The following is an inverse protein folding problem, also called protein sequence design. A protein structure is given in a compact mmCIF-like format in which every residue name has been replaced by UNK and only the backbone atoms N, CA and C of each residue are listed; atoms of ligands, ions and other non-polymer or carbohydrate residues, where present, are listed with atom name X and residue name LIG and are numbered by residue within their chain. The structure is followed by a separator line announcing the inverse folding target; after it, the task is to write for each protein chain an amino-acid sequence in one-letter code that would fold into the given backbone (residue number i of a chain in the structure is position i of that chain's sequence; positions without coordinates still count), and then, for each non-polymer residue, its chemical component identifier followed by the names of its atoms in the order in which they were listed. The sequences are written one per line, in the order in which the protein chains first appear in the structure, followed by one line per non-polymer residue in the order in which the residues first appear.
data_IF_780220523647
#
_entry.id   IF_780220523647
#
_cell.length_a   1.000
_cell.length_b   1.000
_cell.length_c   1.000
_cell.angle_alpha   90.00
_cell.angle_beta   90.00
_cell.angle_gamma   90.00
#
_symmetry.space_group_name_H-M   'P 1'
#
loop_
_entity.id
_entity.type
_entity.pdbx_description
1 polymer ?
#
# COMPACT_ATOMS: atom_id res chain seq x y z
N UNK A 1 -23.71 9.89 -3.58
CA UNK A 1 -22.03 10.12 -3.30
C UNK A 1 -21.74 9.73 -3.94
N UNK A 2 -20.80 9.96 -5.47
CA UNK A 2 -20.22 9.08 -5.85
C UNK A 2 -18.49 8.67 -5.27
N UNK A 3 -17.86 7.54 -5.23
CA UNK A 3 -16.26 7.16 -4.92
C UNK A 3 -15.59 7.05 -6.31
N UNK A 4 -14.57 7.50 -6.22
CA UNK A 4 -13.34 7.17 -6.80
C UNK A 4 -11.85 7.04 -6.17
N UNK A 5 -11.24 6.40 -7.28
CA UNK A 5 -9.60 5.70 -6.50
C UNK A 5 -8.85 7.53 -6.94
N UNK A 6 -8.45 7.32 -5.32
CA UNK A 6 -7.85 8.22 -5.18
C UNK A 6 -6.05 8.27 -5.59
N UNK A 7 -6.04 9.18 -6.60
CA UNK A 7 -5.17 10.17 -7.27
C UNK A 7 -4.28 11.23 -6.39
N UNK A 8 -3.20 11.02 -6.46
CA UNK A 8 -2.00 12.04 -5.98
C UNK A 8 -1.99 12.90 -6.75
N UNK A 9 -2.54 13.84 -6.56
CA UNK A 9 -2.94 15.21 -7.76
C UNK A 9 -1.35 16.03 -7.37
N UNK A 10 -0.55 15.92 -6.70
CA UNK A 10 1.19 16.67 -6.66
C UNK A 10 2.11 15.67 -8.06
N UNK A 11 1.62 14.02 -7.12
CA UNK A 11 2.67 12.89 -8.07
C UNK A 11 1.89 12.39 -9.43
N UNK A 12 0.93 12.86 -9.08
CA UNK A 12 0.31 11.90 -10.81
C UNK A 12 -0.22 10.50 -9.89
N UNK A 13 0.38 9.59 -9.02
CA UNK A 13 0.25 7.85 -8.35
C UNK A 13 -1.47 8.27 -8.29
N UNK A 14 -1.26 6.64 -7.96
CA UNK A 14 -2.62 5.71 -7.51
C UNK A 14 -2.28 5.95 -6.15
N UNK A 15 -2.76 6.35 -4.79
CA UNK A 15 -2.75 6.05 -3.81
C UNK A 15 -3.46 4.57 -3.06
N UNK A 16 -2.18 3.88 -2.99
CA UNK A 16 -2.27 2.35 -2.61
C UNK A 16 -1.80 2.40 -0.57
N UNK A 17 -3.35 1.64 -0.50
CA UNK A 17 -3.65 1.49 1.64
C UNK A 17 -2.57 0.04 1.52
N UNK A 18 -1.89 -0.02 2.24
CA UNK A 18 -1.77 -1.62 3.07
C UNK A 18 -2.61 -2.02 3.81
N UNK A 19 -3.50 -2.97 3.50
CA UNK A 19 -4.44 -3.70 4.35
C UNK A 19 -3.86 -4.60 5.59
N UNK A 20 -2.73 -4.81 5.20
CA UNK A 20 -2.13 -5.94 6.29
C UNK A 20 -2.50 -5.58 7.74
N UNK A 21 -2.96 -6.28 8.62
CA UNK A 21 -3.08 -6.35 9.94
C UNK A 21 -3.11 -7.29 10.53
N UNK A 22 -2.04 -8.37 10.44
CA UNK A 22 -1.51 -9.28 10.68
C UNK A 22 -0.75 -9.39 11.59
N UNK A 23 -0.24 -9.39 12.84
CA UNK A 23 0.85 -9.31 13.74
C UNK A 23 1.90 -10.03 13.52
N UNK A 24 3.30 -9.36 13.48
CA UNK A 24 4.47 -9.48 13.01
C UNK A 24 5.17 -10.29 14.16
N UNK A 25 5.79 -11.21 13.61
CA UNK A 25 5.91 -12.62 14.83
C UNK A 25 7.82 -12.32 14.52
N UNK A 26 8.74 -12.36 15.40
CA UNK A 26 10.01 -12.50 15.71
C UNK A 26 10.66 -13.53 14.73
N UNK A 27 11.56 -13.33 13.90
CA UNK A 27 12.23 -14.00 13.03
C UNK A 27 13.76 -13.90 13.63
N UNK A 28 14.92 -15.38 13.53
CA UNK A 28 16.14 -15.04 13.69
C UNK A 28 16.99 -16.14 12.76
N UNK A 29 18.02 -15.60 12.13
CA UNK A 29 18.62 -16.79 11.76
C UNK A 29 20.01 -17.37 12.83
N UNK A 30 19.21 -19.20 12.40
CA UNK A 30 20.03 -20.33 13.60
C UNK A 30 21.43 -20.29 13.21
N UNK A 31 21.84 -20.88 12.03
CA UNK A 31 23.03 -21.73 11.63
C UNK A 31 22.96 -21.03 10.06
N UNK A 32 24.59 -20.96 9.95
CA UNK A 32 24.76 -20.99 8.29
C UNK A 32 25.60 -22.22 7.80
N UNK A 33 24.89 -22.98 7.34
CA UNK A 33 25.55 -24.27 6.69
C UNK A 33 26.51 -23.76 5.24
N UNK A 34 27.35 -24.91 5.31
CA UNK A 34 27.91 -24.89 3.45
C UNK A 34 26.77 -24.65 2.48
N UNK A 35 25.43 -25.76 2.98
CA UNK A 35 24.21 -25.83 1.88
C UNK A 35 23.13 -24.97 1.94
N UNK A 36 22.98 -24.66 2.90
CA UNK A 36 21.72 -23.96 3.44
C UNK A 36 21.92 -23.01 4.64
N UNK A 37 20.80 -21.88 4.43
CA UNK A 37 20.88 -21.00 5.96
C UNK A 37 19.50 -21.55 6.28
N UNK A 38 19.71 -21.19 8.03
CA UNK A 38 18.39 -22.25 8.53
C UNK A 38 18.10 -20.75 9.78
N UNK A 39 16.80 -21.10 9.84
CA UNK A 39 16.32 -19.36 10.69
C UNK A 39 14.88 -20.21 11.13
N UNK A 40 14.95 -19.98 12.15
CA UNK A 40 13.25 -20.00 13.17
C UNK A 40 12.26 -18.51 12.93
N UNK A 41 10.90 -19.00 13.10
CA UNK A 41 10.12 -18.12 13.37
C UNK A 41 9.33 -18.57 15.10
N UNK A 42 9.02 -17.65 15.92
CA UNK A 42 9.08 -18.03 17.19
C UNK A 42 7.52 -16.84 17.22
N UNK A 43 6.14 -18.09 17.26
CA UNK A 43 5.02 -18.12 17.58
C UNK A 43 4.22 -18.17 18.72
N UNK A 44 3.52 -17.35 19.72
CA UNK A 44 2.71 -17.70 20.78
C UNK A 44 2.37 -19.28 21.05
N UNK A 45 2.44 -19.67 21.71
CA UNK A 45 0.73 -20.82 22.64
C UNK A 45 -0.19 -20.37 21.94
N UNK A 46 -1.00 -19.70 22.52
CA UNK A 46 -1.60 -19.62 21.79
C UNK A 46 -2.19 -19.33 20.08
N UNK A 47 -0.95 -19.38 19.36
CA UNK A 47 -1.55 -19.62 18.26
C UNK A 47 -2.00 -20.85 17.63
N UNK A 48 -3.05 -20.87 16.68
CA UNK A 48 -3.55 -21.94 15.84
C UNK A 48 -2.50 -22.58 14.85
N UNK A 49 -2.22 -23.84 15.00
CA UNK A 49 -1.30 -24.39 13.78
C UNK A 49 -2.35 -24.69 12.49
N UNK A 50 -3.57 -24.53 12.72
CA UNK A 50 -3.93 -24.41 11.20
C UNK A 50 -3.71 -23.22 10.44
N UNK A 51 -4.04 -22.09 11.20
CA UNK A 51 -3.65 -20.57 10.44
C UNK A 51 -2.59 -20.55 9.58
N UNK A 52 -1.32 -21.60 9.68
CA UNK A 52 -0.06 -21.25 8.83
C UNK A 52 -1.00 -22.26 8.01
N UNK A 53 -1.31 -22.78 7.38
CA UNK A 53 -1.63 -23.57 6.40
C UNK A 53 -2.99 -22.52 5.35
N UNK A 54 -3.43 -21.77 6.28
CA UNK A 54 -4.58 -21.33 5.34
C UNK A 54 -3.76 -19.73 5.47
N UNK A 55 -3.39 -19.17 6.32
CA UNK A 55 -3.51 -17.06 6.09
C UNK A 55 -1.75 -16.91 6.32
N UNK A 56 -0.98 -18.07 7.41
CA UNK A 56 0.46 -17.73 7.12
C UNK A 56 0.97 -17.01 8.12
N UNK A 57 1.86 -17.22 8.68
CA UNK A 57 2.66 -15.90 9.64
C UNK A 57 3.67 -15.43 9.11
N UNK A 58 3.16 -13.54 9.34
CA UNK A 58 4.01 -11.98 8.98
C UNK A 58 5.40 -12.30 9.49
N UNK A 59 6.10 -12.07 9.10
CA UNK A 59 7.56 -11.51 9.71
C UNK A 59 8.88 -10.65 9.50
N UNK A 60 8.98 -10.24 9.98
CA UNK A 60 10.55 -9.51 9.14
C UNK A 60 11.48 -10.24 8.81
N UNK A 61 12.16 -9.68 7.70
CA UNK A 61 13.23 -10.85 7.46
C UNK A 61 14.41 -9.43 7.06
N UNK A 62 15.42 -9.55 7.88
CA UNK A 62 16.57 -8.79 7.41
C UNK A 62 17.10 -8.96 6.14
N UNK A 63 17.75 -8.04 5.16
CA UNK A 63 18.27 -8.58 3.72
C UNK A 63 19.47 -9.22 4.49
N UNK A 64 19.66 -10.14 3.65
CA UNK A 64 21.04 -11.25 4.16
C UNK A 64 21.51 -11.51 2.60
N UNK A 65 22.49 -10.96 2.04
CA UNK A 65 23.57 -11.17 0.54
C UNK A 65 24.24 -12.30 0.31
N UNK A 66 23.29 -13.41 0.71
CA UNK A 66 23.73 -15.06 0.87
C UNK A 66 23.42 -15.65 0.09
N UNK A 67 23.92 -15.97 -1.16
CA UNK A 67 23.37 -16.58 -2.00
C UNK A 67 23.27 -18.25 -1.77
N UNK A 68 22.68 -18.83 -0.36
CA UNK A 68 22.38 -20.02 -0.18
C UNK A 68 20.51 -20.04 -0.08
N UNK A 69 20.16 -21.48 -0.41
CA UNK A 69 19.15 -21.90 0.03
C UNK A 69 18.12 -21.61 1.79
N UNK A 70 17.42 -20.96 1.89
CA UNK A 70 16.64 -20.91 3.05
C UNK A 70 16.39 -22.31 3.95
N UNK A 71 15.85 -22.91 4.55
CA UNK A 71 15.12 -23.29 5.45
C UNK A 71 14.56 -23.07 6.89
N UNK A 72 13.94 -22.79 7.11
CA UNK A 72 12.88 -22.62 8.29
C UNK A 72 12.41 -23.20 8.89
N UNK A 73 12.43 -23.65 10.08
CA UNK A 73 11.18 -23.72 11.28
C UNK A 73 10.75 -23.09 12.35
N UNK A 74 9.28 -23.38 12.60
CA UNK A 74 8.21 -22.49 13.50
C UNK A 74 8.06 -23.65 14.83
N UNK A 75 8.90 -22.41 16.24
CA UNK A 75 8.85 -23.04 17.40
C UNK A 75 7.72 -22.18 18.32
N UNK A 76 6.70 -22.50 18.73
CA UNK A 76 6.13 -22.52 19.65
C UNK A 76 6.60 -21.69 21.00
N UNK A 77 6.59 -20.65 21.21
CA UNK A 77 6.57 -20.11 22.73
C UNK A 77 5.53 -20.64 23.79
N UNK A 78 5.52 -21.19 24.55
CA UNK A 78 5.01 -21.95 26.30
C UNK A 78 5.43 -21.11 26.84
N UNK A 79 6.40 -20.26 27.01
CA UNK A 79 7.00 -19.59 27.95
C UNK A 79 7.90 -20.69 28.91
N UNK A 80 9.11 -19.96 29.66
CA UNK A 80 10.35 -20.50 30.41
C UNK A 80 11.16 -21.30 29.59
N UNK A 81 11.54 -20.87 28.51
CA UNK A 81 12.62 -21.58 28.13
C UNK A 81 12.23 -23.20 27.18
N UNK A 82 10.77 -22.88 27.10
CA UNK A 82 10.08 -24.36 26.32
C UNK A 82 9.23 -24.16 25.20
N UNK A 83 10.01 -24.33 24.43
CA UNK A 83 9.83 -24.11 22.48
C UNK A 83 9.37 -25.35 22.24
N UNK A 84 8.05 -25.68 21.52
CA UNK A 84 7.55 -26.64 20.67
C UNK A 84 7.79 -26.62 19.44
N UNK A 85 8.67 -27.59 18.62
CA UNK A 85 8.94 -27.18 17.34
C UNK A 85 7.49 -27.96 16.30
N UNK A 86 7.37 -27.04 15.31
CA UNK A 86 6.49 -27.50 14.42
C UNK A 86 7.28 -28.67 13.43
N UNK A 87 6.64 -29.85 13.20
CA UNK A 87 6.86 -30.94 12.42
C UNK A 87 6.46 -30.84 10.79
N UNK A 88 7.23 -30.97 10.26
CA UNK A 88 6.94 -31.05 8.61
C UNK A 88 5.90 -32.62 8.48
N UNK A 89 4.74 -32.45 8.26
CA UNK A 89 4.18 -33.50 7.71
C UNK A 89 4.28 -34.57 6.81
N UNK A 90 5.27 -34.38 5.61
CA UNK A 90 5.64 -34.96 4.55
C UNK A 90 6.72 -35.53 5.09
N UNK A 91 7.87 -35.09 5.69
CA UNK A 91 8.62 -35.98 5.49
C UNK A 91 9.64 -35.95 7.34
N UNK A 92 8.73 -35.46 8.15
CA UNK A 92 8.95 -35.85 9.70
C UNK A 92 10.19 -35.21 9.77
N UNK A 93 10.48 -34.04 9.18
CA UNK A 93 11.52 -33.19 9.63
C UNK A 93 11.35 -31.58 10.84
N UNK A 94 12.06 -30.77 11.11
CA UNK A 94 11.95 -29.74 11.74
C UNK A 94 11.54 -28.59 10.71
N UNK A 95 11.94 -29.32 9.75
CA UNK A 95 12.90 -27.97 8.50
C UNK A 95 11.62 -28.08 7.84
N UNK A 96 11.43 -26.86 7.11
CA UNK A 96 10.63 -26.36 6.05
C UNK A 96 11.47 -25.53 4.46
N UNK A 97 11.69 -26.18 3.43
CA UNK A 97 12.29 -25.73 2.17
C UNK A 97 11.66 -24.72 2.04
N UNK A 98 12.19 -22.92 1.59
CA UNK A 98 11.65 -21.82 1.46
C UNK A 98 11.35 -22.13 0.33
N UNK A 99 10.12 -21.52 -0.60
CA UNK A 99 9.85 -21.37 -1.79
C UNK A 99 9.35 -20.02 -2.26
N UNK A 100 9.24 -20.22 -3.54
CA UNK A 100 8.47 -18.60 -3.81
C UNK A 100 7.65 -19.20 -5.17
N UNK A 101 6.68 -18.79 -5.13
CA UNK A 101 5.60 -17.98 -7.05
C UNK A 101 5.72 -16.82 -7.22
N UNK A 102 7.20 -16.91 -7.50
CA UNK A 102 6.76 -15.45 -8.29
C UNK A 102 6.06 -15.70 -9.97
N UNK A 103 5.53 -14.51 -10.02
CA UNK A 103 4.53 -14.24 -11.32
C UNK A 103 3.53 -15.70 -11.41
N UNK A 104 2.84 -16.26 -10.33
CA UNK A 104 2.33 -17.78 -10.39
C UNK A 104 2.75 -19.09 -11.64
N UNK A 105 3.69 -18.91 -12.10
CA UNK A 105 4.16 -20.25 -13.11
C UNK A 105 5.15 -21.12 -12.58
N UNK A 106 6.11 -20.46 -11.66
CA UNK A 106 6.88 -21.82 -11.10
C UNK A 106 7.14 -21.91 -9.86
N UNK A 107 7.45 -22.85 -9.45
CA UNK A 107 7.60 -23.04 -7.88
C UNK A 107 9.20 -22.73 -7.85
N UNK A 108 9.92 -22.02 -7.26
CA UNK A 108 11.23 -21.45 -7.10
C UNK A 108 12.25 -21.79 -5.99
N UNK A 109 13.41 -22.45 -5.37
CA UNK A 109 14.16 -22.36 -4.03
C UNK A 109 14.21 -20.96 -3.78
N UNK A 110 14.21 -20.13 -2.92
CA UNK A 110 14.49 -18.47 -2.57
C UNK A 110 15.71 -18.71 -1.86
N UNK A 111 16.37 -18.24 -2.34
CA UNK A 111 18.20 -18.02 -1.56
C UNK A 111 17.82 -16.68 -1.01
N UNK A 112 18.48 -16.81 0.11
CA UNK A 112 18.84 -15.26 0.79
C UNK A 112 19.08 -14.24 0.23
N UNK A 113 19.78 -14.17 -0.59
CA UNK A 113 19.90 -12.82 -1.16
C UNK A 113 18.62 -12.74 -2.14
N UNK A 114 17.53 -13.58 -2.78
CA UNK A 114 16.65 -12.96 -3.15
C UNK A 114 15.34 -13.16 -2.90
N UNK A 115 15.45 -12.58 -1.41
CA UNK A 115 14.38 -12.13 -0.47
C UNK A 115 13.32 -10.95 -1.13
N UNK A 116 14.57 -9.67 -1.31
CA UNK A 116 14.34 -8.29 -2.35
C UNK A 116 13.76 -8.54 -3.08
N UNK A 117 13.08 -9.77 -3.91
CA UNK A 117 12.65 -9.67 -5.17
C UNK A 117 10.86 -10.06 -4.71
N UNK A 118 11.13 -10.38 -3.30
CA UNK A 118 9.26 -10.50 -2.97
C UNK A 118 8.83 -9.26 -2.19
N UNK A 119 9.92 -8.86 -1.31
CA UNK A 119 9.19 -7.41 -0.60
C UNK A 119 10.33 -6.85 0.28
N UNK A 120 10.69 -5.70 0.27
CA UNK A 120 11.85 -5.02 1.33
C UNK A 120 11.59 -5.34 2.20
N UNK A 121 11.19 -5.73 3.19
CA UNK A 121 11.29 -5.90 4.89
C UNK A 121 9.79 -6.75 5.44
N UNK A 122 8.97 -7.07 5.18
CA UNK A 122 7.54 -7.60 5.40
C UNK A 122 7.02 -8.70 4.50
N UNK A 123 7.25 -9.81 4.86
CA UNK A 123 7.06 -11.40 4.36
C UNK A 123 6.10 -11.82 5.55
N UNK A 124 4.90 -12.46 4.34
CA UNK A 124 4.28 -13.71 4.41
C UNK A 124 4.51 -15.06 4.44
N UNK A 125 4.80 -15.87 5.38
CA UNK A 125 5.07 -17.38 5.78
C UNK A 125 3.83 -18.49 5.33
N UNK A 126 3.67 -19.25 4.46
CA UNK A 126 2.17 -20.17 4.60
C UNK A 126 3.06 -21.62 4.35
N UNK A 127 2.17 -22.17 5.22
CA UNK A 127 3.20 -23.84 4.88
C UNK A 127 1.69 -24.23 4.28
N UNK A 128 2.41 -25.10 2.69
CA UNK A 128 1.72 -25.92 1.89
C UNK A 128 2.56 -27.36 1.49
N UNK A 129 1.92 -28.69 1.67
CA UNK A 129 2.29 -29.79 1.26
C UNK A 129 3.87 -29.79 1.98
N UNK A 130 4.42 -29.12 2.88
CA UNK A 130 5.80 -29.48 3.73
C UNK A 130 6.91 -28.53 2.98
N UNK A 131 6.30 -27.91 2.62
CA UNK A 131 6.99 -26.58 1.97
C UNK A 131 6.59 -25.25 2.63
N UNK A 132 7.70 -23.64 2.49
CA UNK A 132 7.50 -22.71 3.41
C UNK A 132 7.12 -21.91 1.82
N UNK A 133 5.95 -21.48 1.48
CA UNK A 133 6.07 -20.50 0.65
C UNK A 133 5.91 -19.09 1.31
N UNK A 134 7.09 -18.18 0.72
CA UNK A 134 7.01 -16.95 1.10
C UNK A 134 6.24 -15.73 -0.26
N UNK A 135 5.61 -14.96 0.49
CA UNK A 135 4.83 -14.32 0.25
C UNK A 135 5.39 -12.76 0.42
N UNK A 136 5.33 -11.63 -0.27
CA UNK A 136 4.67 -10.10 0.19
C UNK A 136 3.87 -10.33 0.91
N UNK A 137 4.14 -9.37 1.83
CA UNK A 137 2.64 -9.73 3.36
C UNK A 137 1.93 -8.22 3.28
N UNK A 138 2.47 -7.02 1.91
CA UNK A 138 1.75 -5.80 1.81
C UNK A 138 0.80 -6.57 0.72
N UNK A 139 -0.47 -6.35 1.10
CA UNK A 139 -1.56 -6.59 0.38
C UNK A 139 -2.32 -5.39 0.05
N UNK A 140 -1.89 -4.44 -1.15
CA UNK A 140 -2.00 -3.40 -1.40
C UNK A 140 -3.52 -2.99 -2.16
N UNK A 141 -4.64 -2.22 -2.13
CA UNK A 141 -5.56 -2.05 -2.28
C UNK A 141 -5.87 -0.41 -3.04
N UNK A 142 -6.54 -0.06 -4.11
CA UNK A 142 -6.43 1.23 -4.49
C UNK A 142 -7.74 1.71 -2.96
N UNK A 143 -7.22 3.09 -2.65
CA UNK A 143 -8.41 3.70 -2.00
C UNK A 143 -9.38 4.34 -2.57
N UNK A 144 -10.35 4.17 -2.44
CA UNK A 144 -11.62 5.14 -2.48
C UNK A 144 -11.39 6.14 -1.81
N UNK A 145 -11.86 7.32 -2.03
CA UNK A 145 -12.47 8.63 -1.80
C UNK A 145 -13.76 9.32 -2.28
N UNK A 146 -14.13 10.04 -1.94
CA UNK A 146 -15.29 10.85 -2.29
C UNK A 146 -14.43 12.04 -3.27
N UNK A 147 -15.32 11.38 -4.42
CA UNK A 147 -15.02 11.92 -6.06
C UNK A 147 -15.01 13.56 -5.76
N UNK A 148 -15.68 14.18 -4.83
CA UNK A 148 -15.93 15.75 -5.17
C UNK A 148 -14.39 16.08 -4.88
N UNK A 149 -13.35 15.74 -3.90
CA UNK A 149 -12.46 16.06 -4.03
C UNK A 149 -11.56 15.77 -4.68
N UNK A 150 -11.40 14.99 -5.40
CA UNK A 150 -10.70 15.00 -6.48
C UNK A 150 -11.11 15.41 -7.92
N UNK A 151 -12.16 15.97 -8.16
CA UNK A 151 -13.11 17.09 -9.17
C UNK A 151 -12.34 18.09 -8.63
N UNK A 152 -12.76 18.67 -7.64
CA UNK A 152 -12.28 20.20 -7.13
C UNK A 152 -10.62 19.94 -7.55
N UNK A 153 -9.88 19.28 -7.01
CA UNK A 153 -8.30 19.22 -7.38
C UNK A 153 -7.92 18.98 -9.01
N UNK A 154 -8.32 18.42 -9.54
CA UNK A 154 -8.53 18.52 -11.00
C UNK A 154 -9.24 19.43 -11.79
N UNK A 155 -10.22 20.08 -11.49
CA UNK A 155 -10.83 21.55 -12.31
C UNK A 155 -9.80 22.40 -11.90
N UNK A 156 -9.13 22.48 -10.41
CA UNK A 156 -8.18 23.89 -10.45
C UNK A 156 -6.76 23.33 -11.06
N UNK A 157 -6.82 22.34 -11.71
CA UNK A 157 -5.47 22.18 -12.05
C UNK A 157 -5.26 22.26 -13.62
N UNK A 158 -6.91 21.92 -14.27
CA UNK A 158 -6.72 21.72 -15.54
C UNK A 158 -6.92 23.33 -16.16
N UNK A 159 -6.41 23.41 -17.07
CA UNK A 159 -6.14 24.91 -18.39
C UNK A 159 -6.78 24.62 -19.14
N UNK A 160 -7.65 25.79 -19.11
CA UNK A 160 -8.94 25.81 -20.83
C UNK A 160 -8.21 25.79 -21.66
N UNK A 161 -8.65 25.18 -22.61
CA UNK A 161 -7.62 24.31 -24.04
C UNK A 161 -6.87 23.03 -23.92
N UNK A 162 -6.43 22.63 -22.76
CA UNK A 162 -6.11 21.53 -22.37
C UNK A 162 -6.75 20.42 -23.15
N UNK A 163 -8.08 20.42 -22.67
CA UNK A 163 -9.26 18.98 -23.19
C UNK A 163 -9.82 19.51 -24.23
N UNK A 164 -9.72 18.55 -25.50
CA UNK A 164 -10.04 18.60 -27.09
C UNK A 164 -11.59 18.91 -26.79
N UNK A 165 -12.16 17.96 -25.56
CA UNK A 165 -13.58 16.92 -25.53
C UNK A 165 -14.42 18.83 -24.88
N UNK A 166 -13.71 19.47 -24.06
CA UNK A 166 -14.01 20.65 -23.05
C UNK A 166 -13.10 21.76 -22.90
N UNK A 167 -12.89 22.37 -24.21
CA UNK A 167 -12.04 23.54 -23.83
C UNK A 167 -12.02 24.59 -23.61
N UNK A 168 -13.24 24.90 -23.14
CA UNK A 168 -13.44 25.66 -22.27
C UNK A 168 -13.10 26.15 -20.54
N UNK A 169 -13.54 24.39 -20.33
CA UNK A 169 -13.65 23.87 -19.07
C UNK A 169 -12.39 24.11 -18.15
N UNK A 170 -12.29 24.59 -16.72
CA UNK A 170 -10.73 24.37 -15.77
C UNK A 170 -10.54 25.94 -15.60
N UNK A 171 -9.87 25.82 -14.41
CA UNK A 171 -9.85 27.37 -13.53
C UNK A 171 -7.92 27.73 -14.32
N UNK A 172 -7.46 27.03 -14.57
CA UNK A 172 -5.89 26.96 -14.84
C UNK A 172 -5.26 28.09 -13.99
N UNK A 173 -5.22 27.62 -12.80
CA UNK A 173 -4.55 28.27 -11.48
C UNK A 173 -3.29 29.04 -12.41
N UNK A 174 -2.62 28.10 -13.30
CA UNK A 174 -1.25 28.81 -13.33
C UNK A 174 -1.08 30.01 -14.48
N UNK A 175 -2.23 30.33 -14.68
CA UNK A 175 -2.60 31.88 -15.45
C UNK A 175 -2.71 33.07 -14.25
N UNK A 176 -3.10 33.41 -13.13
CA UNK A 176 -3.12 34.00 -11.86
C UNK A 176 -1.78 33.57 -11.29
N UNK A 177 -0.90 33.03 -11.30
CA UNK A 177 -0.11 32.77 -10.47
C UNK A 177 0.87 33.80 -9.54
N UNK A 178 1.07 35.12 -11.32
CA UNK A 178 1.62 36.35 -10.66
C UNK A 178 0.39 37.48 -11.28
N UNK A 179 -0.58 37.09 -11.14
CA UNK A 179 -1.42 38.11 -11.40
C UNK A 179 -1.86 38.90 -9.93
N UNK A 180 -2.18 40.19 -10.00
CA UNK A 180 -3.15 40.95 -9.08
C UNK A 180 -4.43 39.96 -8.75
N UNK A 181 -4.62 39.41 -7.87
CA UNK A 181 -6.12 38.69 -6.98
C UNK A 181 -7.01 39.41 -6.85
N UNK A 182 -6.83 40.96 -6.42
CA UNK A 182 -7.63 41.60 -6.53
C UNK A 182 -8.81 42.23 -7.76
N UNK A 183 -7.80 42.27 -9.01
CA UNK A 183 -8.02 42.68 -10.74
C UNK A 183 -8.16 41.70 -11.25
N UNK A 184 -7.77 40.04 -11.22
CA UNK A 184 -7.57 39.29 -12.09
C UNK A 184 -8.67 38.12 -12.31
N UNK A 185 -9.80 38.63 -11.93
CA UNK A 185 -11.08 38.19 -12.16
C UNK A 185 -11.17 36.40 -11.71
N UNK A 186 -9.92 35.94 -11.30
CA UNK A 186 -10.14 34.60 -10.42
C UNK A 186 -11.28 34.03 -9.97
N UNK A 187 -11.63 35.03 -8.72
CA UNK A 187 -12.95 34.61 -7.91
C UNK A 187 -13.72 34.21 -8.81
N UNK A 188 -14.26 35.34 -10.11
CA UNK A 188 -15.35 35.17 -11.07
C UNK A 188 -15.01 33.61 -11.72
N UNK A 189 -13.90 33.19 -12.04
CA UNK A 189 -13.46 32.35 -12.98
C UNK A 189 -14.11 31.04 -11.67
N UNK A 190 -13.85 31.01 -10.19
CA UNK A 190 -13.40 30.20 -10.07
C UNK A 190 -15.32 29.70 -9.24
N UNK A 191 -15.81 30.81 -9.15
CA UNK A 191 -17.28 30.73 -8.83
C UNK A 191 -18.42 30.34 -10.25
N UNK A 192 -17.58 30.39 -11.47
CA UNK A 192 -18.46 29.90 -12.59
C UNK A 192 -18.20 28.16 -12.61
N UNK A 193 -17.31 28.15 -12.63
CA UNK A 193 -16.32 26.56 -13.06
C UNK A 193 -16.96 25.69 -11.87
N UNK A 194 -16.93 26.09 -10.63
CA UNK A 194 -17.65 25.24 -9.96
C UNK A 194 -19.05 25.36 -9.22
N UNK A 195 -20.16 26.37 -10.01
CA UNK A 195 -21.34 26.27 -9.84
C UNK A 195 -21.93 25.09 -11.05
N UNK A 196 -20.70 25.61 -12.11
CA UNK A 196 -21.39 24.37 -13.48
C UNK A 196 -20.95 23.11 -12.92
N UNK A 197 -20.48 22.82 -12.20
CA UNK A 197 -20.36 21.63 -11.25
C UNK A 197 -21.31 21.61 -9.99
N UNK A 198 -21.90 22.55 -10.00
CA UNK A 198 -23.54 22.30 -8.63
C UNK A 198 -22.83 22.38 -7.15
N UNK A 199 -21.40 23.03 -7.25
CA UNK A 199 -20.81 23.40 -5.93
C UNK A 199 -20.49 24.66 -5.48
N UNK A 200 -20.95 25.29 -4.26
CA UNK A 200 -20.90 26.20 -3.99
C UNK A 200 -19.30 26.72 -3.64
N UNK A 201 -18.53 27.79 -3.71
CA UNK A 201 -18.23 28.53 -3.05
C UNK A 201 -18.63 29.46 -2.32
N UNK A 202 -17.92 28.53 -0.61
CA UNK A 202 -18.51 29.57 0.51
C UNK A 202 -17.49 30.24 0.93
N UNK A 203 -16.09 30.60 1.11
CA UNK A 203 -15.02 31.39 1.08
C UNK A 203 -14.33 30.99 0.36
N UNK A 204 -13.35 31.83 -0.28
CA UNK A 204 -11.77 31.14 -0.86
C UNK A 204 -10.82 32.28 -0.21
N UNK A 205 -9.61 31.60 0.18
CA UNK A 205 -8.36 32.42 0.85
C UNK A 205 -6.94 32.11 0.34
N UNK A 206 -6.41 33.60 -0.51
CA UNK A 206 -5.26 33.08 -0.76
C UNK A 206 -4.18 33.41 -0.54
N UNK A 207 -3.71 32.78 0.46
CA UNK A 207 -1.91 33.36 1.26
C UNK A 207 -1.13 33.79 0.51
N UNK A 208 -1.02 34.87 0.04
CA UNK A 208 0.19 35.62 -0.57
C UNK A 208 2.22 35.14 -0.48
N UNK A 209 2.05 34.75 0.85
CA UNK A 209 3.36 34.32 1.27
C UNK A 209 4.00 32.86 1.17
N UNK A 210 2.93 31.80 1.39
CA UNK A 210 3.17 30.24 0.80
C UNK A 210 2.61 30.09 -0.30
N UNK A 211 1.37 30.85 -1.37
CA UNK A 211 1.22 30.27 -2.21
C UNK A 211 -0.07 29.64 -2.50
N UNK A 212 -0.60 29.40 -1.19
CA UNK A 212 -1.42 28.06 -0.66
C UNK A 212 -2.73 28.92 -1.27
N UNK A 213 -3.98 28.27 -1.74
CA UNK A 213 -5.56 28.90 -1.86
C UNK A 213 -6.45 27.94 -1.05
N UNK A 214 -6.76 28.61 -0.52
CA UNK A 214 -8.04 27.61 0.41
C UNK A 214 -9.47 27.90 -0.09
N UNK A 215 -10.20 26.95 0.01
CA UNK A 215 -11.20 26.94 -0.72
C UNK A 215 -12.66 26.20 0.52
N UNK A 216 -13.91 26.65 0.97
CA UNK A 216 -14.39 26.14 2.15
C UNK A 216 -15.79 26.06 0.76
N UNK A 217 -16.19 24.44 0.76
CA UNK A 217 -16.86 24.57 -0.04
C UNK A 217 -18.04 23.40 0.08
N UNK A 218 -19.41 23.71 -0.44
CA UNK A 218 -20.60 23.00 -0.32
C UNK A 218 -20.64 22.08 -1.54
N UNK A 219 -20.95 21.22 -1.07
CA UNK A 219 -21.75 20.22 -1.60
C UNK A 219 -22.90 19.52 -1.48
N UNK A 220 -23.84 19.75 -1.19
CA UNK A 220 -24.42 19.48 -0.60
C UNK A 220 -25.75 19.17 -1.79
N UNK A 221 -25.76 19.79 -3.01
CA UNK A 221 -26.28 20.31 -4.31
C UNK A 221 -25.97 18.86 -5.06
N UNK A 222 -24.53 19.00 -5.42
CA UNK A 222 -23.23 17.55 -6.05
C UNK A 222 -23.82 16.53 -5.62
N UNK A 223 -24.13 16.34 -4.35
CA UNK A 223 -23.97 14.96 -3.46
C UNK A 223 -26.06 14.91 -3.66
N UNK A 224 -26.62 15.57 -3.40
CA UNK A 224 -28.42 14.87 -3.67
C UNK A 224 -28.27 14.79 -5.13
N UNK A 225 -27.83 15.01 -6.18
CA UNK A 225 -27.87 14.71 -7.59
C UNK A 225 -27.45 13.10 -8.33
N UNK A 226 -26.65 12.50 -7.35
CA UNK A 226 -26.03 11.47 -7.64
C UNK A 226 -26.52 9.70 -6.88
#
# INVERSE_FOLDING_TARGET
MRKDIQINTRTGDIVLRNRSTSNIYPFKWIEENDLFLTAQITVPSSFDIKQLYTIGVKTEIPYTPVYKPIKIRIGRDFGGDNIRIVINPTNNSEWFEVHTRLFGVQDKILHASQLIMISQDHYLIQLNEGIAYLWSDTISDMININANIQNRNLLLQCVPSNNYRYPTSGVGLIKYLHANLSHSGLAEKLQTEFKDDKVDIINAAFNSYSGDLELDLDFSEADASV
#
